data_IF_154283381212
#
_entry.id   IF_154283381212
#
_cell.length_a   1.000
_cell.length_b   1.000
_cell.length_c   1.000
_cell.angle_alpha   90.00
_cell.angle_beta   90.00
_cell.angle_gamma   90.00
#
_symmetry.space_group_name_H-M   'P 1'
#
loop_
_entity.id
_entity.type
_entity.pdbx_description
1 polymer ?
#
# COMPACT_ATOMS: atom_id res chain seq x y z
N UNK A 1 -6.90 0.74 6.47
CA UNK A 1 -7.74 1.60 7.16
C UNK A 1 -8.04 2.06 8.21
N UNK A 2 -8.91 2.54 8.58
CA UNK A 2 -8.52 3.51 9.84
C UNK A 2 -8.91 2.17 11.35
N UNK A 3 -8.17 2.81 12.68
CA UNK A 3 -8.60 1.99 14.08
C UNK A 3 -9.79 1.78 13.88
N UNK A 4 -10.82 2.60 13.28
CA UNK A 4 -12.38 2.29 14.19
C UNK A 4 -12.45 0.88 12.76
N UNK A 5 -12.44 0.80 11.69
CA UNK A 5 -13.21 0.34 10.98
C UNK A 5 -13.65 -1.43 11.33
N UNK A 6 -14.81 -1.90 10.71
CA UNK A 6 -15.62 -2.85 11.17
C UNK A 6 -14.45 -4.04 11.06
N UNK A 7 -13.63 -4.21 10.25
CA UNK A 7 -12.61 -5.44 10.45
C UNK A 7 -11.12 -4.88 11.38
N UNK A 8 -11.19 -4.09 11.76
CA UNK A 8 -9.71 -3.51 12.20
C UNK A 8 -9.10 -4.62 13.10
N UNK A 9 -9.76 -5.52 14.21
CA UNK A 9 -10.15 -6.40 15.16
C UNK A 9 -9.07 -7.33 14.56
N UNK A 10 -9.55 -7.75 12.90
CA UNK A 10 -9.08 -8.89 12.28
C UNK A 10 -7.57 -9.32 12.31
N UNK A 11 -6.84 -9.96 12.52
CA UNK A 11 -5.37 -10.76 12.62
C UNK A 11 -5.30 -10.92 10.83
N UNK A 12 -5.73 -11.33 10.09
CA UNK A 12 -5.93 -10.99 8.88
C UNK A 12 -7.70 -11.93 8.00
N UNK A 13 -7.32 -10.97 7.01
CA UNK A 13 -8.69 -10.56 5.93
C UNK A 13 -8.91 -11.04 4.69
N UNK A 14 -9.80 -12.28 4.47
CA UNK A 14 -9.95 -12.36 2.83
C UNK A 14 -10.83 -11.45 1.90
N UNK A 15 -10.16 -11.61 0.76
CA UNK A 15 -11.18 -10.52 -0.49
C UNK A 15 -12.55 -10.74 -0.19
N UNK A 16 -13.57 -11.46 -0.11
CA UNK A 16 -14.59 -11.55 0.29
C UNK A 16 -15.31 -10.36 1.27
N UNK A 17 -14.18 -10.28 2.38
CA UNK A 17 -14.75 -9.94 3.32
C UNK A 17 -14.97 -8.22 3.15
N UNK A 18 -14.08 -7.65 2.33
CA UNK A 18 -13.84 -6.39 1.77
C UNK A 18 -14.70 -6.04 0.74
N UNK A 19 -15.56 -6.71 0.18
CA UNK A 19 -16.83 -6.48 -0.71
C UNK A 19 -17.98 -6.07 0.32
N UNK A 20 -17.94 -5.84 1.67
CA UNK A 20 -18.79 -4.99 1.59
C UNK A 20 -18.71 -4.06 2.18
N UNK A 21 -17.22 -2.99 1.79
CA UNK A 21 -16.67 -1.70 2.10
C UNK A 21 -16.18 -1.12 0.74
N UNK A 22 -16.29 0.24 0.80
CA UNK A 22 -15.77 0.99 -0.35
C UNK A 22 -14.18 0.72 -0.38
N UNK A 23 -13.88 0.82 -1.62
CA UNK A 23 -12.41 0.65 -1.73
C UNK A 23 -11.69 2.24 -2.67
N UNK A 24 -10.54 2.80 -1.76
CA UNK A 24 -10.06 4.13 -2.21
C UNK A 24 -8.44 3.52 -2.95
N UNK A 25 -8.28 3.77 -4.16
CA UNK A 25 -7.46 3.94 -5.20
C UNK A 25 -7.02 4.90 -5.61
N UNK A 26 -5.41 4.84 -5.63
CA UNK A 26 -4.71 6.08 -6.11
C UNK A 26 -4.24 5.28 -7.86
N UNK A 27 -4.69 6.87 -8.31
CA UNK A 27 -4.20 6.57 -9.87
C UNK A 27 -3.79 7.72 -10.40
N UNK A 28 -2.17 8.13 -10.96
CA UNK A 28 -1.58 8.68 -11.78
C UNK A 28 -2.21 9.60 -13.22
N UNK A 29 -2.63 8.83 -13.45
CA UNK A 29 -3.16 9.45 -14.70
C UNK A 29 -4.46 9.18 -14.94
N UNK A 30 -5.16 10.32 -15.85
CA UNK A 30 -6.65 10.09 -15.68
C UNK A 30 -7.48 8.82 -16.75
N UNK A 31 -6.69 8.18 -17.57
CA UNK A 31 -6.99 7.64 -18.17
C UNK A 31 -6.65 5.73 -16.92
N UNK A 32 -7.57 5.33 -16.71
CA UNK A 32 -7.42 4.38 -15.60
C UNK A 32 -7.28 2.73 -16.20
N UNK A 33 -5.55 2.95 -16.39
CA UNK A 33 -5.13 1.76 -17.36
C UNK A 33 -4.71 0.50 -15.83
N UNK A 34 -5.19 -0.53 -16.14
CA UNK A 34 -5.16 -1.84 -14.93
C UNK A 34 -3.40 -1.45 -14.38
N UNK A 35 -2.74 -1.57 -16.35
CA UNK A 35 -1.23 -2.03 -15.62
C UNK A 35 -0.58 -0.78 -15.00
N UNK A 36 -1.20 0.47 -14.42
CA UNK A 36 -0.12 1.28 -13.95
C UNK A 36 -0.78 1.26 -12.24
N UNK A 37 -1.98 0.68 -11.48
CA UNK A 37 -2.08 0.53 -10.52
C UNK A 37 -1.34 -0.09 -9.53
N UNK A 38 -0.77 0.73 -8.48
CA UNK A 38 0.05 0.36 -7.65
C UNK A 38 -1.13 -0.52 -6.52
N UNK A 39 -2.17 -1.18 -6.87
CA UNK A 39 -3.33 -1.64 -6.21
C UNK A 39 -2.53 -3.53 -6.67
N UNK A 40 -2.24 -3.93 -5.49
CA UNK A 40 -2.16 -5.64 -5.91
C UNK A 40 -3.22 -6.61 -5.76
N UNK A 41 -4.43 -6.01 -5.50
CA UNK A 41 -6.11 -6.63 -5.70
C UNK A 41 -6.16 -6.24 -7.32
N UNK A 42 -6.88 -7.31 -8.19
CA UNK A 42 -7.51 -6.95 -9.26
C UNK A 42 -8.72 -5.62 -8.64
N UNK A 43 -8.80 -5.09 -9.50
CA UNK A 43 -10.45 -4.61 -8.76
C UNK A 43 -12.15 -5.22 -8.40
N UNK A 44 -12.74 -5.43 -7.44
CA UNK A 44 -13.59 -5.93 -7.21
C UNK A 44 -14.39 -5.51 -7.86
N UNK A 45 -15.57 -6.84 -8.56
CA UNK A 45 -16.55 -6.21 -9.31
C UNK A 45 -17.90 -5.62 -8.33
N UNK A 46 -17.33 -4.55 -6.94
CA UNK A 46 -17.95 -3.61 -6.53
C UNK A 46 -18.13 -2.49 -6.67
N UNK A 47 -19.03 -2.24 -7.16
CA UNK A 47 -19.53 -0.73 -7.61
C UNK A 47 -19.00 0.35 -7.17
N UNK A 48 -18.53 0.11 -5.84
CA UNK A 48 -18.15 1.17 -4.98
C UNK A 48 -16.52 1.58 -4.42
N UNK A 49 -15.77 1.68 -5.97
CA UNK A 49 -14.43 1.71 -6.14
C UNK A 49 -14.07 3.71 -6.02
N UNK A 50 -13.71 4.53 -5.35
CA UNK A 50 -12.81 6.00 -5.22
C UNK A 50 -11.89 5.82 -5.87
N UNK A 51 -11.23 6.47 -6.83
CA UNK A 51 -10.35 6.81 -7.40
C UNK A 51 -9.53 8.14 -6.83
N UNK A 52 -8.53 8.12 -6.76
CA UNK A 52 -7.98 9.51 -6.39
C UNK A 52 -6.67 9.57 -7.02
N UNK A 53 -5.73 10.76 -7.41
CA UNK A 53 -4.58 11.02 -7.88
C UNK A 53 -3.55 11.82 -6.85
N UNK A 54 -4.15 11.75 -5.40
CA UNK A 54 -3.12 12.02 -4.26
C UNK A 54 -3.62 11.51 -3.35
N UNK A 55 -2.48 11.62 -2.32
CA UNK A 55 -2.00 10.70 -1.44
C UNK A 55 -2.58 11.02 -0.12
N UNK A 56 -2.47 12.11 0.33
CA UNK A 56 -3.11 13.17 1.28
C UNK A 56 -4.76 12.49 1.32
N UNK A 57 -5.27 12.76 -0.11
CA UNK A 57 -6.57 13.08 -0.27
C UNK A 57 -7.21 11.20 -0.18
N UNK A 58 -6.59 10.26 -0.67
CA UNK A 58 -6.19 8.72 -0.25
C UNK A 58 -6.43 8.44 1.35
N UNK A 59 -5.48 8.75 1.98
CA UNK A 59 -5.36 8.91 3.46
C UNK A 59 -6.80 9.35 4.19
N UNK A 60 -7.44 10.82 3.59
CA UNK A 60 -8.65 10.99 4.47
C UNK A 60 -9.55 10.99 4.33
N UNK A 61 -9.72 9.97 3.13
CA UNK A 61 -10.94 9.55 2.75
C UNK A 61 -11.34 7.78 3.52
N UNK A 62 -9.86 7.44 3.66
CA UNK A 62 -9.47 5.86 4.34
C UNK A 62 -9.79 6.58 6.08
N UNK A 63 -9.30 7.42 6.54
CA UNK A 63 -9.63 7.57 7.92
C UNK A 63 -10.98 8.13 8.08
N UNK A 64 -11.68 8.94 7.32
CA UNK A 64 -12.86 9.73 7.93
C UNK A 64 -14.08 8.41 7.33
N UNK A 65 -13.71 7.63 6.78
CA UNK A 65 -14.98 6.78 6.32
C UNK A 65 -14.65 5.20 6.89
N UNK A 66 -15.07 4.32 6.26
CA UNK A 66 -14.93 2.55 6.35
C UNK A 66 -14.57 2.06 4.87
N UNK A 67 -13.95 3.25 4.43
CA UNK A 67 -13.18 2.71 2.85
C UNK A 67 -12.16 1.89 3.27
N UNK A 68 -11.61 1.34 2.56
CA UNK A 68 -10.61 0.52 2.97
C UNK A 68 -9.36 1.07 1.66
N UNK A 69 -7.74 0.87 1.49
CA UNK A 69 -7.13 1.00 0.62
C UNK A 69 -6.34 -0.43 0.92
N UNK A 70 -5.36 -0.64 -0.24
CA UNK A 70 -4.60 -1.98 -0.60
C UNK A 70 -2.85 -0.88 -0.60
N UNK A 71 -2.07 -2.11 -0.64
CA UNK A 71 -0.99 -1.80 -0.84
C UNK A 71 0.58 -2.34 -0.05
N UNK A 72 1.54 -1.70 -0.30
CA UNK A 72 2.77 -2.71 0.34
C UNK A 72 2.78 -3.04 1.58
N UNK A 73 1.96 -2.53 2.61
CA UNK A 73 2.37 -2.07 3.81
C UNK A 73 3.24 -1.30 4.49
N UNK A 74 3.92 -0.87 3.65
CA UNK A 74 5.01 -0.01 3.99
C UNK A 74 4.37 1.47 4.37
N UNK A 75 4.46 2.30 5.77
CA UNK A 75 3.97 3.54 5.83
C UNK A 75 4.43 4.04 6.88
N UNK A 76 5.19 5.27 6.49
CA UNK A 76 5.90 5.86 7.19
C UNK A 76 5.59 6.92 7.92
N UNK A 77 6.00 7.75 9.12
CA UNK A 77 5.15 8.90 9.98
C UNK A 77 4.29 8.78 10.67
N UNK A 78 4.18 9.91 11.31
CA UNK A 78 2.58 10.15 11.96
C UNK A 78 1.30 9.31 11.90
N UNK A 79 1.11 8.98 10.20
CA UNK A 79 0.01 8.48 10.20
C UNK A 79 -0.48 6.56 10.55
N UNK A 80 0.94 6.09 10.64
CA UNK A 80 0.80 5.03 10.71
C UNK A 80 -0.03 4.30 12.08
N UNK A 81 -0.39 5.07 13.03
CA UNK A 81 -0.34 5.47 14.06
C UNK A 81 -2.51 5.30 13.88
N UNK A 82 -2.97 6.22 13.12
CA UNK A 82 -4.31 6.25 12.87
C UNK A 82 -4.79 5.08 12.23
N UNK A 83 -4.34 3.89 11.56
CA UNK A 83 -4.55 3.42 10.08
C UNK A 83 -4.35 1.87 10.97
N UNK A 84 -5.04 0.59 10.70
CA UNK A 84 -4.61 -0.56 10.58
C UNK A 84 -4.22 -1.05 9.52
N UNK A 85 -3.07 -1.53 9.73
CA UNK A 85 -2.28 -2.36 8.80
C UNK A 85 -2.93 -4.15 8.87
N UNK A 86 -3.41 -4.57 8.15
CA UNK A 86 -4.02 -5.95 8.37
C UNK A 86 -3.37 -6.91 6.88
N UNK A 87 -3.06 -8.00 7.13
CA UNK A 87 -2.28 -8.91 6.05
C UNK A 87 -3.56 -9.49 5.20
N UNK A 88 -3.56 -9.00 3.88
CA UNK A 88 -4.65 -10.03 3.08
C UNK A 88 -4.37 -11.47 2.71
N UNK A 89 -5.33 -12.51 3.02
CA UNK A 89 -5.61 -13.35 2.93
C UNK A 89 -4.76 -14.51 1.82
N UNK A 90 -3.99 -15.36 1.42
CA UNK A 90 -3.29 -15.47 0.57
C UNK A 90 -2.80 -15.06 -0.46
N UNK A 91 -2.22 -13.74 -0.48
CA UNK A 91 -1.85 -13.32 -1.07
C UNK A 91 -0.11 -13.60 -1.28
N UNK A 92 0.52 -13.33 -1.97
CA UNK A 92 2.08 -13.19 -2.81
C UNK A 92 2.38 -12.28 -1.51
N UNK A 93 3.54 -12.20 -0.98
CA UNK A 93 4.47 -11.43 -0.10
C UNK A 93 4.91 -10.41 -1.33
N UNK A 94 4.89 -9.25 -1.07
CA UNK A 94 5.26 -7.75 -1.54
C UNK A 94 7.13 -7.96 -1.75
N UNK A 95 7.07 -7.60 -3.18
CA UNK A 95 8.79 -7.55 -3.47
C UNK A 95 9.05 -6.23 -4.18
N UNK A 96 10.00 -5.53 -3.61
CA UNK A 96 10.68 -4.22 -3.69
C UNK A 96 12.12 -4.60 -4.48
N UNK A 97 12.14 -4.25 -5.59
CA UNK A 97 13.26 -4.37 -5.89
C UNK A 97 13.95 -2.83 -6.81
N UNK A 98 15.01 -2.79 -7.42
CA UNK A 98 16.28 -1.98 -7.61
C UNK A 98 15.95 -2.47 -9.37
N UNK A 99 15.81 -1.59 -9.99
CA UNK A 99 15.86 -1.75 -11.22
C UNK A 99 16.89 -0.73 -11.99
N UNK A 100 18.25 -1.18 -12.78
CA UNK A 100 18.90 -0.45 -12.72
C UNK A 100 19.45 -1.10 -14.42
N UNK A 101 20.26 -0.17 -15.39
CA UNK A 101 21.21 -0.86 -16.44
C UNK A 101 22.26 -1.60 -16.03
N UNK A 102 21.84 -2.94 -16.73
CA UNK A 102 23.02 -3.70 -16.93
C UNK A 102 24.15 -3.69 -17.42
N UNK A 103 24.16 -2.23 -18.56
CA UNK A 103 25.31 -1.83 -19.10
C UNK A 103 26.26 -0.96 -18.00
N UNK A 104 25.93 -0.50 -17.09
CA UNK A 104 26.47 0.61 -16.36
C UNK A 104 26.32 0.00 -14.85
N UNK A 105 28.06 0.00 -14.24
CA UNK A 105 28.42 -0.30 -13.05
C UNK A 105 27.46 1.30 -12.08
N UNK A 106 27.12 0.55 -10.95
CA UNK A 106 26.08 1.55 -9.77
C UNK A 106 27.66 2.35 -9.51
N UNK A 107 26.70 3.53 -9.80
CA UNK A 107 28.01 4.83 -9.03
C UNK A 107 27.87 4.59 -7.40
N UNK A 108 28.96 4.78 -6.79
CA UNK A 108 29.77 4.75 -5.29
C UNK A 108 28.32 5.86 -4.91
N UNK A 109 27.26 6.87 -5.24
CA UNK A 109 26.34 7.57 -4.26
C UNK A 109 25.34 6.27 -4.59
N UNK A 110 25.09 5.72 -6.04
CA UNK A 110 23.30 5.15 -5.83
C UNK A 110 23.89 3.96 -5.18
N UNK A 111 24.98 2.81 -4.60
CA UNK A 111 25.03 2.20 -4.15
C UNK A 111 24.70 2.82 -2.50
N UNK A 112 25.16 3.64 -1.86
CA UNK A 112 25.06 4.26 -0.73
C UNK A 112 23.57 5.08 -0.65
N UNK A 113 22.68 5.05 -1.86
CA UNK A 113 21.44 5.32 -1.76
C UNK A 113 21.15 4.11 -1.42
N UNK A 114 21.15 3.40 -2.14
CA UNK A 114 20.59 1.74 -2.21
C UNK A 114 20.65 0.89 -0.66
N UNK A 115 21.64 1.09 -0.07
CA UNK A 115 22.34 0.96 1.08
C UNK A 115 21.60 1.38 2.03
N UNK A 116 21.37 2.83 2.43
CA UNK A 116 20.89 4.00 3.29
C UNK A 116 19.26 3.43 2.94
N UNK A 117 18.34 3.07 2.08
CA UNK A 117 17.07 2.87 2.19
C UNK A 117 16.83 1.46 2.55
N UNK A 118 18.11 0.48 2.23
CA UNK A 118 17.81 -0.89 2.80
C UNK A 118 17.56 -1.02 4.33
N UNK A 119 18.64 -0.13 4.97
CA UNK A 119 19.06 0.25 6.15
C UNK A 119 17.41 0.63 6.65
N UNK A 120 16.85 1.56 6.16
CA UNK A 120 15.99 2.47 6.18
C UNK A 120 14.39 1.13 6.66
N UNK A 121 14.43 0.74 5.38
CA UNK A 121 13.06 -0.16 5.09
C UNK A 121 13.39 -1.38 6.27
N UNK A 122 14.83 -1.78 6.88
CA UNK A 122 14.92 -3.36 7.09
C UNK A 122 14.80 -2.96 8.80
N UNK A 123 15.10 -1.41 9.37
CA UNK A 123 14.37 -1.15 10.63
C UNK A 123 12.88 -1.06 10.71
N UNK A 124 11.72 -0.26 9.38
CA UNK A 124 10.96 -0.01 9.75
C UNK A 124 10.33 -1.50 9.96
N UNK A 125 10.53 -2.29 9.04
CA UNK A 125 9.97 -4.00 9.00
C UNK A 125 10.37 -4.94 10.21
N UNK A 126 11.57 -4.82 10.96
CA UNK A 126 11.90 -5.44 12.32
C UNK A 126 10.71 -4.82 13.41
N UNK A 127 10.46 -3.59 13.23
CA UNK A 127 9.43 -3.12 14.28
C UNK A 127 8.14 -3.55 13.98
N UNK A 128 7.79 -4.43 13.06
CA UNK A 128 6.57 -4.86 13.56
C UNK A 128 6.14 -6.21 13.76
N UNK A 129 7.24 -6.46 14.60
CA UNK A 129 7.02 -7.83 15.83
C UNK A 129 6.29 -7.49 17.12
#
# INVERSE_FOLDING_TARGET
MRQGHPLAKQTKIHRKELLAYPQVRFTQDGNNFPYFYEDLIEIPAQESVVYTSDRGTLMNLVLGTDAYASGSGIVIGGIKDQIKLIPLADSQPNQLCVIHSGKRTLSVEAQRFIQGLTDILTSELANKK
#
